data_IF_495502269205
#
_entry.id   IF_495502269205
#
_cell.length_a   1.000
_cell.length_b   1.000
_cell.length_c   1.000
_cell.angle_alpha   90.00
_cell.angle_beta   90.00
_cell.angle_gamma   90.00
#
_symmetry.space_group_name_H-M   'P 1'
#
loop_
_entity.id
_entity.type
_entity.pdbx_description
1 polymer ?
#
# COMPACT_ATOMS: atom_id res chain seq x y z
N UNK A 1 14.96 -18.87 -23.53
CA UNK A 1 14.85 -19.04 -24.67
C UNK A 1 13.74 -18.81 -25.82
N UNK A 2 12.90 -20.11 -25.14
CA UNK A 2 11.38 -20.28 -25.72
C UNK A 2 10.92 -18.33 -25.28
N UNK A 3 10.82 -18.17 -24.31
CA UNK A 3 10.01 -16.82 -23.80
C UNK A 3 10.23 -15.70 -24.88
N UNK A 4 11.65 -15.18 -25.60
CA UNK A 4 11.92 -14.57 -26.41
C UNK A 4 10.89 -15.11 -27.84
N UNK A 5 11.33 -15.76 -27.85
CA UNK A 5 10.60 -16.34 -29.38
C UNK A 5 9.26 -16.19 -29.15
N UNK A 6 8.33 -16.25 -28.41
CA UNK A 6 6.64 -16.41 -28.46
C UNK A 6 6.38 -14.11 -28.46
N UNK A 7 7.22 -13.49 -27.60
CA UNK A 7 7.57 -12.34 -27.90
C UNK A 7 7.77 -11.59 -29.28
N UNK A 8 8.90 -12.20 -29.66
CA UNK A 8 8.83 -12.11 -31.35
C UNK A 8 8.09 -12.37 -32.33
N UNK A 9 7.18 -13.49 -31.98
CA UNK A 9 6.18 -14.35 -32.76
C UNK A 9 4.82 -13.12 -32.38
N UNK A 10 4.70 -12.82 -31.39
CA UNK A 10 3.66 -11.93 -31.23
C UNK A 10 4.00 -10.69 -32.12
N UNK A 11 4.83 -10.01 -31.67
CA UNK A 11 5.38 -8.80 -32.36
C UNK A 11 4.88 -9.02 -34.14
N UNK A 12 5.36 -10.35 -34.54
CA UNK A 12 5.23 -10.49 -35.83
C UNK A 12 3.98 -10.98 -36.48
N UNK A 13 3.07 -11.22 -35.25
CA UNK A 13 1.83 -11.55 -35.68
C UNK A 13 1.09 -9.91 -35.62
N UNK A 14 1.47 -8.57 -35.42
CA UNK A 14 0.68 -7.52 -35.03
C UNK A 14 1.57 -6.58 -35.45
N UNK A 15 2.40 -6.68 -36.75
CA UNK A 15 3.84 -5.30 -37.11
C UNK A 15 3.00 -4.73 -37.64
N UNK A 16 1.98 -4.07 -38.08
CA UNK A 16 1.18 -3.30 -38.38
C UNK A 16 0.70 -1.86 -37.31
N UNK A 17 0.77 -2.52 -36.25
CA UNK A 17 -0.13 -1.75 -34.84
C UNK A 17 1.73 -1.13 -34.24
N UNK A 18 2.83 -1.99 -34.87
CA UNK A 18 3.77 -1.22 -33.99
C UNK A 18 4.82 -0.75 -35.09
N UNK A 19 4.90 -0.27 -36.08
CA UNK A 19 5.26 0.71 -37.01
C UNK A 19 5.83 2.01 -36.53
N UNK A 20 7.06 1.82 -35.25
CA UNK A 20 7.31 3.32 -34.81
C UNK A 20 7.76 2.98 -33.06
N UNK A 21 7.42 1.45 -32.74
CA UNK A 21 8.23 0.64 -31.26
C UNK A 21 9.26 0.11 -31.77
N UNK A 22 10.29 0.71 -31.25
CA UNK A 22 11.50 -0.23 -31.26
C UNK A 22 11.40 -1.42 -30.04
N UNK A 23 12.03 -2.70 -30.28
CA UNK A 23 11.91 -3.73 -29.27
C UNK A 23 12.77 -3.09 -27.86
N UNK A 24 13.15 -2.18 -27.95
CA UNK A 24 13.99 -1.52 -26.52
C UNK A 24 12.33 -0.95 -26.00
N UNK A 25 11.99 -0.40 -26.51
CA UNK A 25 10.50 0.57 -25.58
C UNK A 25 9.40 -0.83 -25.35
N UNK A 26 9.59 -1.70 -26.28
CA UNK A 26 8.32 -3.08 -26.25
C UNK A 26 9.44 -3.55 -24.53
N UNK A 27 10.16 -4.47 -24.43
CA UNK A 27 10.84 -4.67 -23.60
C UNK A 27 10.46 -4.21 -22.38
N UNK A 28 11.06 -2.70 -22.13
CA UNK A 28 10.74 -1.91 -20.70
C UNK A 28 9.66 -1.67 -21.01
N UNK A 29 8.61 -1.70 -21.66
CA UNK A 29 6.97 -1.48 -21.43
C UNK A 29 6.58 -3.25 -20.30
N UNK A 30 7.50 -4.27 -21.12
CA UNK A 30 6.89 -5.07 -20.20
C UNK A 30 7.40 -5.12 -18.69
N UNK A 31 8.82 -4.69 -19.10
CA UNK A 31 9.64 -4.28 -16.99
C UNK A 31 8.75 -4.32 -16.39
N UNK A 32 8.29 -2.54 -16.89
CA UNK A 32 7.16 -1.62 -16.08
C UNK A 32 6.16 -2.13 -15.69
N UNK A 33 5.46 -2.26 -16.69
CA UNK A 33 4.46 -3.32 -15.91
C UNK A 33 4.63 -4.67 -15.30
N UNK A 34 5.10 -5.47 -15.45
CA UNK A 34 5.53 -6.49 -14.66
C UNK A 34 5.99 -5.86 -13.10
N UNK A 35 6.76 -4.86 -13.19
CA UNK A 35 6.70 -4.60 -11.54
C UNK A 35 5.15 -3.75 -11.12
N UNK A 36 4.56 -3.13 -11.76
CA UNK A 36 3.33 -2.35 -11.64
C UNK A 36 2.44 -3.72 -11.23
N UNK A 37 2.35 -4.75 -11.56
CA UNK A 37 1.36 -5.96 -11.57
C UNK A 37 0.54 -6.07 -9.75
N UNK A 38 0.83 -5.55 -8.88
CA UNK A 38 0.38 -5.52 -7.54
C UNK A 38 -0.57 -4.27 -7.72
N UNK A 39 -0.20 -3.18 -8.35
CA UNK A 39 -0.62 -1.77 -8.21
C UNK A 39 -2.05 -1.65 -9.57
N UNK A 40 -1.53 -2.40 -10.70
CA UNK A 40 -2.55 -3.04 -11.61
C UNK A 40 -4.24 -3.37 -11.09
N UNK A 41 -3.56 -4.76 -10.10
CA UNK A 41 -5.08 -5.27 -9.26
C UNK A 41 -5.38 -4.59 -8.70
N UNK A 42 -4.96 -3.98 -7.48
CA UNK A 42 -5.08 -3.29 -6.31
C UNK A 42 -6.41 -2.09 -6.83
N UNK A 43 -5.83 -1.80 -8.19
CA UNK A 43 -6.80 -0.68 -8.52
C UNK A 43 -8.40 -1.33 -9.61
N UNK A 44 -8.37 -2.65 -9.74
CA UNK A 44 -9.28 -4.04 -10.17
C UNK A 44 -10.45 -3.83 -9.22
N UNK A 45 -11.68 -4.60 -10.21
CA UNK A 45 -12.81 -4.82 -8.93
C UNK A 45 -12.29 -6.17 -8.59
N UNK A 46 -13.15 -6.34 -7.25
CA UNK A 46 -12.28 -7.43 -5.91
C UNK A 46 -12.81 -8.86 -6.83
N UNK A 47 -13.86 -8.97 -7.79
CA UNK A 47 -14.19 -10.05 -8.50
C UNK A 47 -12.89 -10.77 -9.34
N UNK A 48 -12.36 -9.68 -9.67
CA UNK A 48 -11.08 -9.86 -10.93
C UNK A 48 -9.55 -11.23 -10.13
N UNK A 49 -9.74 -12.21 -10.64
CA UNK A 49 -8.70 -13.44 -10.00
C UNK A 49 -7.23 -12.25 -10.13
N UNK A 50 -6.42 -12.18 -8.87
CA UNK A 50 -4.84 -12.60 -9.18
C UNK A 50 -4.11 -13.02 -10.30
N UNK A 51 -4.65 -14.06 -10.50
CA UNK A 51 -3.92 -15.04 -11.70
C UNK A 51 -4.47 -14.43 -12.97
N UNK A 52 -4.86 -13.82 -13.21
CA UNK A 52 -5.29 -13.40 -14.31
C UNK A 52 -5.06 -12.06 -14.91
N UNK A 53 -4.34 -11.86 -16.20
CA UNK A 53 -3.98 -9.83 -16.40
C UNK A 53 -5.89 -9.60 -16.74
N UNK A 54 -5.96 -8.48 -16.45
CA UNK A 54 -6.99 -7.51 -16.46
C UNK A 54 -7.33 -7.29 -18.27
N UNK A 55 -8.12 -6.97 -18.87
CA UNK A 55 -8.52 -6.60 -19.60
C UNK A 55 -8.09 -5.43 -20.10
N UNK A 56 -8.25 -4.18 -19.38
CA UNK A 56 -7.76 -2.92 -19.34
C UNK A 56 -6.94 -2.29 -18.15
N UNK A 57 -6.28 -1.71 -18.12
CA UNK A 57 -5.12 -0.77 -17.65
C UNK A 57 -6.05 0.73 -17.05
N UNK A 58 -5.90 0.87 -15.96
CA UNK A 58 -6.69 1.42 -14.76
C UNK A 58 -5.21 3.35 -15.84
N UNK A 59 -6.31 4.62 -16.20
CA UNK A 59 -5.92 5.25 -16.57
C UNK A 59 -4.51 5.94 -16.35
N UNK A 60 -3.77 5.98 -14.72
CA UNK A 60 -2.67 6.58 -14.28
C UNK A 60 -1.79 5.48 -14.63
N UNK A 61 -2.07 4.21 -14.71
CA UNK A 61 -0.66 2.78 -14.79
C UNK A 61 -0.45 3.33 -16.07
N UNK A 62 -1.53 3.66 -17.58
CA UNK A 62 -1.47 3.59 -18.60
C UNK A 62 -1.01 4.78 -19.12
N UNK A 63 -1.24 5.97 -18.47
CA UNK A 63 -0.42 7.60 -17.97
C UNK A 63 1.24 7.07 -18.04
N UNK A 64 1.33 6.78 -17.21
CA UNK A 64 3.04 6.10 -16.46
C UNK A 64 3.55 5.24 -17.41
N UNK A 65 3.38 4.42 -17.85
CA UNK A 65 3.84 3.17 -18.83
C UNK A 65 4.07 3.96 -20.16
N UNK A 66 3.36 4.72 -20.78
CA UNK A 66 3.57 5.46 -21.90
C UNK A 66 4.57 6.76 -21.58
N UNK A 67 4.56 7.35 -20.41
CA UNK A 67 5.61 8.15 -20.05
C UNK A 67 6.97 7.27 -19.89
N UNK A 68 6.78 6.38 -19.04
CA UNK A 68 7.98 5.75 -18.98
C UNK A 68 8.86 5.32 -19.70
N UNK A 69 8.34 4.38 -20.95
CA UNK A 69 8.74 3.95 -21.96
C UNK A 69 8.68 4.78 -23.45
N UNK A 70 8.48 6.30 -23.05
CA UNK A 70 8.35 7.34 -23.98
C UNK A 70 7.47 6.02 -25.58
N UNK A 71 6.17 5.84 -24.52
CA UNK A 71 5.22 4.93 -25.58
C UNK A 71 3.79 5.95 -25.77
N UNK A 72 3.56 6.61 -27.08
CA UNK A 72 2.24 7.28 -27.47
C UNK A 72 1.16 6.35 -26.77
N UNK A 73 0.41 7.52 -26.24
CA UNK A 73 -0.99 6.88 -25.30
C UNK A 73 -1.80 5.87 -26.35
N UNK A 74 -1.45 5.89 -27.70
CA UNK A 74 -2.66 5.31 -28.52
C UNK A 74 -2.26 3.92 -28.57
N UNK A 75 -0.36 3.52 -28.60
CA UNK A 75 -0.04 2.72 -28.59
C UNK A 75 0.18 1.37 -27.18
N UNK A 76 -0.27 2.49 -25.94
CA UNK A 76 -0.02 2.05 -24.95
C UNK A 76 -1.39 0.89 -24.62
N UNK A 77 -2.62 0.92 -25.53
CA UNK A 77 -3.32 -0.12 -25.01
C UNK A 77 -3.32 -1.27 -26.12
N UNK A 78 -2.81 -1.13 -27.45
CA UNK A 78 -2.36 -2.04 -28.10
C UNK A 78 -1.07 -3.10 -27.54
N UNK A 79 0.08 -2.13 -26.95
CA UNK A 79 0.64 -3.24 -26.25
C UNK A 79 0.58 -3.78 -25.04
N UNK A 80 0.07 -3.43 -24.02
CA UNK A 80 -1.05 -3.98 -22.82
C UNK A 80 -1.96 -5.35 -23.71
N UNK A 81 -2.90 -5.27 -24.56
CA UNK A 81 -2.94 -6.03 -25.12
C UNK A 81 -2.29 -7.57 -25.79
N UNK A 82 -1.29 -6.95 -26.31
CA UNK A 82 -0.36 -7.85 -26.77
C UNK A 82 0.32 -8.55 -25.89
N UNK A 83 0.87 -8.27 -24.99
CA UNK A 83 1.98 -8.31 -23.88
C UNK A 83 1.37 -8.33 -22.03
N UNK A 84 0.11 -8.43 -22.02
CA UNK A 84 -0.42 -8.57 -21.00
C UNK A 84 -0.40 -10.08 -20.43
N UNK A 85 -0.79 -11.16 -20.86
CA UNK A 85 0.33 -12.73 -20.65
C UNK A 85 1.01 -12.90 -20.22
N UNK A 86 2.12 -12.22 -21.10
CA UNK A 86 3.67 -12.05 -21.20
C UNK A 86 3.79 -11.46 -19.71
N UNK A 87 3.36 -10.48 -19.23
CA UNK A 87 3.27 -9.27 -18.00
C UNK A 87 3.19 -10.28 -16.83
N UNK A 88 2.24 -11.17 -16.71
CA UNK A 88 1.66 -11.51 -15.67
C UNK A 88 1.87 -12.88 -15.55
N UNK A 89 3.03 -13.78 -16.06
CA UNK A 89 3.40 -14.71 -16.23
C UNK A 89 5.00 -14.47 -15.31
N UNK A 90 4.72 -15.35 -14.13
CA UNK A 90 6.34 -15.06 -13.13
C UNK A 90 7.30 -15.43 -13.72
N UNK A 91 7.14 -16.23 -14.79
CA UNK A 91 9.09 -17.18 -15.23
C UNK A 91 9.53 -15.69 -16.06
N UNK A 92 8.96 -15.10 -16.60
CA UNK A 92 9.80 -13.69 -17.47
C UNK A 92 10.58 -12.73 -16.60
N UNK A 93 10.05 -12.13 -15.61
CA UNK A 93 10.98 -11.14 -14.87
C UNK A 93 12.42 -11.65 -14.20
N UNK A 94 13.16 -12.38 -15.77
CA UNK A 94 14.86 -12.79 -15.55
C UNK A 94 15.36 -11.20 -15.14
N UNK A 95 16.40 -11.10 -14.59
CA UNK A 95 18.10 -10.47 -14.36
C UNK A 95 18.28 -8.97 -14.82
N UNK A 96 17.07 -8.83 -15.88
CA UNK A 96 17.76 -7.50 -16.76
C UNK A 96 17.13 -6.02 -15.86
N UNK A 97 16.34 -6.63 -14.46
CA UNK A 97 16.71 -5.52 -13.58
C UNK A 97 18.07 -4.89 -12.91
N UNK A 98 18.68 -5.33 -13.12
CA UNK A 98 19.84 -4.87 -12.74
C UNK A 98 20.59 -3.73 -13.41
N UNK A 99 20.09 -3.60 -14.74
CA UNK A 99 20.63 -2.35 -15.48
C UNK A 99 19.82 -1.40 -15.93
N UNK A 100 18.05 -1.91 -14.94
CA UNK A 100 17.39 -0.64 -14.71
C UNK A 100 16.78 0.37 -13.61
N UNK A 101 18.16 0.25 -12.82
CA UNK A 101 17.45 0.80 -11.55
C UNK A 101 17.72 2.73 -11.41
N UNK A 102 18.29 3.05 -12.83
CA UNK A 102 18.08 4.02 -13.87
C UNK A 102 16.62 4.58 -14.18
N UNK A 103 15.43 4.04 -14.66
CA UNK A 103 14.34 4.00 -15.26
C UNK A 103 13.27 4.53 -14.21
N UNK A 104 13.20 2.93 -12.84
CA UNK A 104 12.77 4.10 -11.98
C UNK A 104 13.15 4.45 -10.87
N UNK A 105 13.39 5.45 -10.76
CA UNK A 105 13.53 6.53 -9.58
C UNK A 105 12.41 7.52 -9.41
N UNK A 106 12.00 7.54 -8.21
CA UNK A 106 11.75 6.62 -7.15
C UNK A 106 9.99 6.42 -7.09
N UNK A 107 9.67 5.49 -7.78
CA UNK A 107 8.32 4.53 -6.93
C UNK A 107 8.98 3.69 -6.25
N UNK A 108 8.81 3.77 -5.14
CA UNK A 108 9.42 2.89 -3.79
C UNK A 108 10.25 1.90 -4.38
N UNK A 109 11.53 1.52 -4.39
CA UNK A 109 11.97 0.31 -4.82
C UNK A 109 11.50 -0.78 -4.52
N UNK A 110 10.72 -0.90 -3.91
CA UNK A 110 10.14 -1.91 -3.51
C UNK A 110 8.65 -1.37 -2.69
N UNK A 111 7.66 -1.54 -3.13
CA UNK A 111 6.25 -1.22 -2.14
C UNK A 111 6.11 -2.42 -1.12
N UNK A 112 6.18 -3.04 0.03
CA UNK A 112 6.26 -3.43 0.62
C UNK A 112 4.64 -4.08 0.51
N UNK A 113 4.42 -5.31 -0.25
CA UNK A 113 3.56 -5.97 0.12
C UNK A 113 3.52 -7.48 0.87
N UNK A 114 2.57 -7.76 1.52
CA UNK A 114 2.37 -8.72 1.96
C UNK A 114 2.77 -10.47 1.47
N UNK A 115 3.76 -11.25 1.85
CA UNK A 115 4.59 -12.25 1.30
C UNK A 115 3.49 -12.57 0.13
N UNK A 116 4.07 -13.04 -1.08
CA UNK A 116 3.39 -13.63 -2.09
C UNK A 116 2.73 -14.64 -2.29
N UNK A 117 2.08 -15.32 -1.39
CA UNK A 117 1.33 -16.83 -0.92
C UNK A 117 0.62 -15.75 -0.46
N UNK A 118 0.07 -14.49 -0.21
CA UNK A 118 -0.91 -14.14 0.67
C UNK A 118 -1.36 -12.59 0.24
N UNK A 119 -0.66 -12.42 -1.12
CA UNK A 119 -0.65 -11.23 -1.83
C UNK A 119 -1.82 -10.10 -1.61
N UNK A 120 -2.72 -10.92 -1.32
CA UNK A 120 -4.23 -10.37 -1.91
C UNK A 120 -5.30 -11.00 -1.15
N UNK A 121 -4.65 -11.56 -0.50
CA UNK A 121 -5.81 -12.71 0.47
C UNK A 121 -5.99 -12.55 1.91
N UNK A 122 -6.68 -12.53 2.53
CA UNK A 122 -7.26 -12.16 4.28
C UNK A 122 -6.46 -13.61 4.87
N UNK A 123 -5.42 -14.13 5.15
CA UNK A 123 -4.75 -14.83 6.28
C UNK A 123 -6.19 -15.03 7.31
N UNK A 124 -7.00 -14.48 7.67
CA UNK A 124 -7.77 -15.01 8.49
C UNK A 124 -8.70 -16.47 8.46
N UNK A 125 -8.27 -17.32 8.76
CA UNK A 125 -8.71 -18.50 8.86
C UNK A 125 -10.49 -18.00 8.85
N UNK A 126 -11.03 -19.16 7.28
CA UNK A 126 -12.81 -18.68 8.11
C UNK A 126 -13.31 -17.26 7.55
N UNK A 127 -12.31 -16.38 6.45
CA UNK A 127 -12.80 -15.40 6.18
C UNK A 127 -13.59 -15.62 5.06
N UNK A 128 -14.78 -15.03 4.91
CA UNK A 128 -15.94 -14.63 3.92
C UNK A 128 -15.66 -14.37 2.56
N UNK A 129 -14.33 -13.37 2.42
CA UNK A 129 -13.71 -13.16 1.14
C UNK A 129 -12.67 -13.75 0.93
N UNK A 130 -11.86 -14.45 1.39
CA UNK A 130 -11.78 -15.78 1.04
C UNK A 130 -12.38 -16.86 0.93
N UNK A 131 -13.31 -16.80 1.32
CA UNK A 131 -14.31 -18.60 1.11
C UNK A 131 -14.32 -17.91 -0.42
N UNK A 132 -15.06 -16.39 -0.70
CA UNK A 132 -15.34 -16.14 -1.98
C UNK A 132 -14.29 -15.96 -3.04
N UNK A 133 -13.47 -16.50 -2.99
CA UNK A 133 -12.46 -15.90 -3.60
C UNK A 133 -12.04 -14.39 -4.12
N UNK A 134 -12.67 -13.79 -3.13
CA UNK A 134 -12.50 -12.26 -3.28
C UNK A 134 -11.14 -11.39 -3.35
N UNK A 135 -10.55 -10.50 -3.93
CA UNK A 135 -9.41 -10.16 -3.24
C UNK A 135 -9.71 -9.10 -2.40
N UNK A 136 -8.26 -9.06 -1.64
CA UNK A 136 -8.22 -7.65 -0.75
C UNK A 136 -7.59 -6.21 -1.22
N UNK A 137 -8.60 -4.78 -1.70
CA UNK A 137 -7.64 -4.07 -1.92
C UNK A 137 -6.99 -3.22 -1.46
N UNK A 138 -6.20 -2.53 -1.67
CA UNK A 138 -5.40 -1.46 -1.16
C UNK A 138 -6.08 -1.15 0.65
N UNK A 139 -6.93 -0.66 -0.19
CA UNK A 139 -7.63 0.32 1.39
C UNK A 139 -8.55 -0.43 2.26
N UNK A 140 -8.85 -2.02 1.80
CA UNK A 140 -9.92 -3.02 2.11
C UNK A 140 -8.82 -3.95 3.39
N UNK A 141 -7.34 -3.83 2.78
CA UNK A 141 -6.63 -4.70 3.65
C UNK A 141 -6.31 -3.92 4.81
N UNK A 142 -6.82 -2.56 4.91
CA UNK A 142 -6.56 -1.80 6.09
C UNK A 142 -7.74 -2.24 7.07
N UNK A 143 -9.04 -2.05 6.49
CA UNK A 143 -10.13 -2.11 7.49
C UNK A 143 -11.47 -3.26 7.77
N UNK A 144 -11.27 -4.00 6.66
CA UNK A 144 -12.58 -4.72 6.25
C UNK A 144 -11.90 -6.19 6.92
N UNK A 145 -10.66 -6.82 7.17
CA UNK A 145 -10.62 -8.45 8.09
C UNK A 145 -11.33 -7.79 9.72
N UNK A 146 -11.69 -6.88 10.20
CA UNK A 146 -12.13 -6.44 11.21
C UNK A 146 -13.42 -6.78 11.39
N UNK A 147 -14.38 -6.85 10.40
CA UNK A 147 -16.20 -6.85 11.21
C UNK A 147 -16.29 -8.31 11.64
N UNK A 148 -15.80 -9.07 11.41
CA UNK A 148 -16.04 -10.45 12.24
C UNK A 148 -15.42 -10.89 13.67
N UNK A 149 -16.02 -10.49 14.39
CA UNK A 149 -16.53 -11.16 16.04
C UNK A 149 -15.88 -10.71 16.72
N UNK A 150 -16.23 -9.92 18.21
CA UNK A 150 -15.69 -9.60 19.33
C UNK A 150 -14.98 -8.48 19.22
N UNK A 151 -15.10 -7.53 20.54
CA UNK A 151 -14.54 -6.12 21.25
C UNK A 151 -13.50 -6.86 22.17
N UNK A 152 -12.79 -7.32 21.08
CA UNK A 152 -11.22 -7.98 21.24
C UNK A 152 -10.51 -6.36 20.65
N UNK A 153 -9.41 -5.55 21.42
CA UNK A 153 -8.54 -5.32 20.42
C UNK A 153 -7.35 -5.77 20.33
N UNK A 154 -7.29 -6.32 18.82
CA UNK A 154 -6.54 -7.15 17.50
C UNK A 154 -5.58 -5.88 17.40
N UNK A 155 -4.30 -6.54 18.18
CA UNK A 155 -3.02 -5.98 17.51
C UNK A 155 -2.75 -6.28 16.52
N UNK A 156 -2.23 -4.96 15.55
CA UNK A 156 -1.68 -5.55 14.50
C UNK A 156 -0.06 -5.30 13.93
N UNK A 157 0.09 -7.01 14.27
CA UNK A 157 1.62 -7.12 14.08
C UNK A 157 1.71 -7.60 11.85
N UNK A 158 2.47 -5.90 11.77
CA UNK A 158 2.28 -6.03 9.82
C UNK A 158 4.20 -6.63 10.16
N UNK A 159 4.64 -7.20 10.70
CA UNK A 159 6.09 -7.52 10.89
C UNK A 159 6.26 -8.82 12.07
N UNK A 160 6.30 -9.90 11.70
CA UNK A 160 6.42 -11.16 12.55
C UNK A 160 7.28 -10.99 13.50
N UNK A 161 8.43 -10.81 13.82
CA UNK A 161 9.05 -11.48 14.96
C UNK A 161 9.99 -9.76 15.12
N UNK A 162 10.43 -9.08 13.75
CA UNK A 162 11.37 -7.90 13.79
C UNK A 162 11.37 -7.42 12.96
N UNK A 163 10.52 -5.65 13.33
CA UNK A 163 10.45 -4.98 12.55
C UNK A 163 11.24 -4.04 11.96
N UNK A 164 11.73 -3.65 10.76
CA UNK A 164 12.62 -3.13 9.97
C UNK A 164 13.29 -2.13 10.66
N UNK A 165 14.61 -2.17 10.33
CA UNK A 165 15.44 -0.28 10.37
C UNK A 165 14.99 0.87 9.40
N UNK A 166 14.39 0.10 8.63
CA UNK A 166 13.30 1.28 7.37
C UNK A 166 11.98 0.58 7.64
N UNK A 167 11.13 1.61 8.01
CA UNK A 167 9.69 1.38 7.87
C UNK A 167 9.54 2.19 6.69
N UNK A 168 8.47 1.76 5.61
CA UNK A 168 7.55 2.37 4.26
C UNK A 168 6.34 2.70 4.66
N UNK A 169 6.24 4.26 5.19
CA UNK A 169 4.91 4.55 5.43
C UNK A 169 4.35 5.16 4.32
N UNK A 170 4.38 5.41 3.24
CA UNK A 170 4.29 5.86 2.35
C UNK A 170 4.88 5.43 0.82
N UNK A 171 4.13 5.34 -0.45
CA UNK A 171 4.39 5.05 -1.31
C UNK A 171 6.26 5.52 -2.20
N UNK A 172 6.00 6.38 -1.23
CA UNK A 172 7.41 6.95 -1.83
C UNK A 172 8.43 8.04 -0.46
N UNK A 173 7.86 7.30 0.76
CA UNK A 173 8.35 7.65 1.88
C UNK A 173 8.87 6.63 2.91
N UNK A 174 9.48 6.95 3.03
CA UNK A 174 10.61 5.71 4.39
C UNK A 174 11.22 6.27 5.61
N UNK A 175 11.16 6.16 6.64
CA UNK A 175 11.46 6.11 7.76
C UNK A 175 12.52 5.53 8.56
N UNK A 176 13.23 6.00 9.02
CA UNK A 176 14.47 4.95 10.12
C UNK A 176 13.56 4.69 11.56
N UNK A 177 13.64 3.66 11.61
CA UNK A 177 12.86 3.16 13.36
C UNK A 177 13.56 4.23 13.82
N UNK A 178 14.68 4.64 14.43
CA UNK A 178 15.19 5.51 15.30
C UNK A 178 14.76 7.14 15.42
N UNK A 179 14.35 7.82 14.38
CA UNK A 179 12.94 8.57 13.74
C UNK A 179 11.80 8.34 14.41
N UNK A 180 11.47 6.93 14.29
CA UNK A 180 9.42 6.65 14.57
C UNK A 180 9.65 6.98 16.53
N UNK A 181 11.03 5.64 16.74
CA UNK A 181 11.46 5.74 18.36
C UNK A 181 11.28 7.05 19.11
N UNK A 182 12.31 8.14 18.31
CA UNK A 182 12.54 9.74 19.02
C UNK A 182 10.76 10.12 19.02
N UNK A 183 10.15 10.27 17.63
CA UNK A 183 8.88 10.81 17.91
C UNK A 183 7.89 9.81 18.81
N UNK A 184 7.55 9.09 19.35
CA UNK A 184 7.23 8.08 19.96
C UNK A 184 7.63 8.58 21.41
N UNK A 185 9.10 8.76 21.57
CA UNK A 185 9.54 9.53 22.70
C UNK A 185 9.10 10.76 22.93
N UNK A 186 8.99 11.78 22.02
CA UNK A 186 8.88 12.76 22.04
C UNK A 186 7.33 13.27 22.72
N UNK A 187 6.08 12.23 21.94
CA UNK A 187 4.91 12.15 22.08
C UNK A 187 4.43 11.52 23.68
N UNK A 188 5.65 11.10 24.17
CA UNK A 188 5.25 10.70 25.55
C UNK A 188 5.47 11.72 26.60
N UNK A 189 6.85 12.17 26.25
CA UNK A 189 7.18 13.50 27.03
C UNK A 189 6.66 14.20 27.37
N UNK A 190 5.83 14.91 25.80
CA UNK A 190 4.69 15.94 25.87
C UNK A 190 3.81 15.48 26.68
N UNK A 191 3.54 14.54 26.77
CA UNK A 191 1.99 14.16 27.68
C UNK A 191 2.27 14.24 29.50
N UNK A 192 3.40 13.77 29.61
CA UNK A 192 4.10 13.73 31.07
C UNK A 192 4.27 15.72 31.50
N UNK A 193 4.48 16.07 30.35
CA UNK A 193 4.85 17.45 31.13
C UNK A 193 3.60 18.08 30.92
N UNK A 194 2.53 17.84 30.02
CA UNK A 194 1.49 18.61 30.02
C UNK A 194 0.35 18.08 31.30
N UNK A 195 0.78 16.82 31.98
CA UNK A 195 0.38 16.44 32.76
C UNK A 195 0.93 17.34 34.57
N UNK A 196 2.03 17.15 34.47
CA UNK A 196 2.47 17.56 35.66
C UNK A 196 2.24 19.54 35.43
N UNK A 197 2.18 19.97 34.40
CA UNK A 197 1.74 21.44 35.14
C UNK A 197 0.59 21.60 35.22
N UNK A 198 -0.48 20.71 34.38
CA UNK A 198 -1.84 20.98 34.78
C UNK A 198 -2.40 20.74 36.49
N UNK A 199 -1.50 19.41 37.10
CA UNK A 199 -1.68 19.41 38.46
C UNK A 199 -0.98 20.57 39.52
N UNK A 200 0.38 21.08 38.95
CA UNK A 200 0.47 22.64 39.86
C UNK A 200 -0.18 23.47 39.22
N UNK A 201 -1.20 23.54 38.40
CA UNK A 201 -2.03 24.88 38.41
C UNK A 201 -3.01 24.50 39.49
N UNK A 202 -3.07 23.10 39.31
CA UNK A 202 -4.73 22.79 40.38
C UNK A 202 -3.98 22.87 41.86
N UNK A 203 -2.33 22.92 41.75
CA UNK A 203 -2.26 22.60 43.51
C UNK A 203 -2.39 24.00 44.05
N UNK A 204 -2.02 24.81 42.95
CA UNK A 204 -1.98 26.27 43.64
C UNK A 204 -3.59 27.00 43.61
N UNK A 205 -4.60 26.57 43.46
CA UNK A 205 -5.76 26.82 43.75
C UNK A 205 -6.77 26.79 45.04
N UNK A 206 -5.87 26.81 46.03
CA UNK A 206 -6.11 26.87 47.63
C UNK A 206 -6.28 28.34 47.85
N UNK A 207 -5.71 29.42 47.14
CA UNK A 207 -5.58 30.77 47.10
C UNK A 207 -7.55 31.16 46.74
N UNK A 208 -8.50 31.56 47.57
CA UNK A 208 -9.59 32.31 47.86
C UNK A 208 -9.57 33.31 46.78
N UNK A 209 -10.54 32.54 45.61
CA UNK A 209 -11.98 33.46 44.90
C UNK A 209 -12.42 33.03 45.52
N UNK A 210 -13.46 34.67 46.35
CA UNK A 210 -14.54 34.90 47.08
C UNK A 210 -15.97 34.18 46.65
N UNK A 211 -16.76 33.83 47.19
CA UNK A 211 -17.87 33.71 46.96
C UNK A 211 -18.45 34.71 46.04
N UNK A 212 -19.06 34.37 44.94
CA UNK A 212 -20.54 35.41 44.56
C UNK A 212 -21.03 34.66 43.36
N UNK A 213 -22.01 33.81 43.49
CA UNK A 213 -23.77 34.08 43.38
C UNK A 213 -23.49 33.32 42.05
N UNK A 214 -24.17 31.73 41.96
CA UNK A 214 -25.66 31.48 40.75
C UNK A 214 -25.64 31.55 39.52
N UNK A 215 -25.02 30.33 38.76
CA UNK A 215 -25.48 29.58 38.18
C UNK A 215 -25.53 27.73 38.12
N UNK A 216 -27.14 27.38 38.21
CA UNK A 216 -26.88 26.65 38.32
C UNK A 216 -26.45 25.65 36.80
N UNK A 217 -25.66 24.67 36.73
CA UNK A 217 -25.06 23.58 35.31
C UNK A 217 -25.72 22.56 35.66
N UNK A 218 -26.12 21.47 35.08
CA UNK A 218 -26.52 19.89 35.20
C UNK A 218 -25.37 19.41 35.50
N UNK A 219 -25.94 18.11 36.26
CA UNK A 219 -24.60 17.60 37.04
C UNK A 219 -23.52 16.16 36.18
N UNK A 220 -22.44 16.64 36.19
CA UNK A 220 -21.86 15.43 36.00
C UNK A 220 -21.57 14.61 36.52
N UNK A 221 -21.46 13.51 36.19
CA UNK A 221 -21.77 12.13 36.93
C UNK A 221 -20.43 11.97 36.99
N UNK A 222 -20.31 11.34 37.80
CA UNK A 222 -19.03 11.39 38.87
C UNK A 222 -18.57 10.01 38.27
N UNK A 223 -17.33 9.71 37.03
CA UNK A 223 -16.84 8.72 37.08
C UNK A 223 -15.95 7.85 38.04
N UNK A 224 -16.01 7.15 38.84
CA UNK A 224 -15.09 6.60 39.62
C UNK A 224 -14.24 5.59 39.23
N UNK A 225 -13.41 5.75 38.72
CA UNK A 225 -12.33 4.94 38.02
C UNK A 225 -11.30 4.05 39.15
N UNK A 226 -11.68 2.95 39.45
CA UNK A 226 -11.40 1.79 39.93
C UNK A 226 -10.64 0.99 39.58
N UNK A 227 -9.15 1.39 39.96
CA UNK A 227 -8.22 0.28 39.20
C UNK A 227 -7.87 -0.14 40.46
N UNK A 228 -7.77 -1.73 40.60
CA UNK A 228 -7.05 -2.86 41.45
C UNK A 228 -6.44 -3.27 40.88
#
# INVERSE_FOLDING_TARGET
MSELKNLLAQLKAQSDVFHGLTIGKIIQFVACAARLKDDIILTQPANISASQAPDHLPPSIKHFLGQACDIPENYTDACWNAFKDTVWNEGMVMDWASNWEHCIQPVASRTLYPPAAHRHMCMKAGCNRTAKGLTLKKAEAFTQCNEGVNEGVYERTYYDEKIPDIVQISEHRFIERKVIDLWITLMLVSWFVCAVVLAQLDGAGNVILGNNDHREGPPLKKVRAQFS
#
